data_IF_592174107712
#
_entry.id   IF_592174107712
#
_cell.length_a   1.000
_cell.length_b   1.000
_cell.length_c   1.000
_cell.angle_alpha   90.00
_cell.angle_beta   90.00
_cell.angle_gamma   90.00
#
_symmetry.space_group_name_H-M   'P 1'
#
loop_
_entity.id
_entity.type
_entity.pdbx_description
1 polymer ?
#
# COMPACT_ATOMS: atom_id res chain seq x y z
N UNK A 1 -22.44 -6.04 22.85
CA UNK A 1 -23.13 -6.70 22.02
C UNK A 1 -22.52 -7.53 21.05
N UNK A 2 -22.97 -8.61 20.32
CA UNK A 2 -22.39 -9.79 19.78
C UNK A 2 -22.39 -9.20 17.99
N UNK A 3 -20.75 -8.89 17.51
CA UNK A 3 -20.99 -8.86 16.49
C UNK A 3 -20.84 -10.39 15.72
N UNK A 4 -21.44 -10.43 14.88
CA UNK A 4 -21.28 -11.70 13.78
C UNK A 4 -20.48 -11.14 12.61
N UNK A 5 -19.20 -11.88 12.58
CA UNK A 5 -18.34 -11.51 11.51
C UNK A 5 -18.67 -12.13 10.10
N UNK A 6 -18.99 -12.05 9.13
CA UNK A 6 -18.93 -12.77 8.01
C UNK A 6 -17.73 -12.10 6.83
N UNK A 7 -16.52 -12.24 6.64
CA UNK A 7 -15.55 -11.63 6.20
C UNK A 7 -15.75 -11.89 4.64
N UNK A 8 -15.73 -10.38 4.21
CA UNK A 8 -15.32 -10.62 2.66
C UNK A 8 -13.98 -10.90 2.18
N UNK A 9 -13.48 -10.67 2.85
CA UNK A 9 -11.99 -11.25 2.46
C UNK A 9 -11.33 -12.18 3.54
N UNK A 10 -10.62 -13.21 3.56
CA UNK A 10 -10.10 -13.99 4.00
C UNK A 10 -9.10 -14.46 3.53
N UNK A 11 -7.13 -14.23 3.90
CA UNK A 11 -6.01 -14.43 3.21
C UNK A 11 -5.12 -14.47 4.50
N UNK A 12 -4.43 -15.38 4.25
CA UNK A 12 -3.57 -15.92 4.84
C UNK A 12 -2.18 -15.22 4.26
N UNK A 13 -1.27 -14.59 4.20
CA UNK A 13 0.14 -14.11 4.08
C UNK A 13 1.19 -14.67 4.71
N UNK A 14 2.19 -15.04 3.59
CA UNK A 14 3.61 -15.86 3.73
C UNK A 14 4.35 -14.86 4.76
N UNK A 15 4.30 -13.44 4.91
CA UNK A 15 5.21 -12.37 5.79
C UNK A 15 3.92 -11.96 6.54
N UNK A 16 4.79 -10.73 7.64
CA UNK A 16 4.15 -10.33 7.88
C UNK A 16 3.54 -8.86 7.68
N UNK A 17 2.03 -8.52 7.64
CA UNK A 17 1.19 -7.60 7.08
C UNK A 17 2.27 -6.20 7.75
N UNK A 18 2.94 -5.45 6.96
CA UNK A 18 3.93 -4.33 7.05
C UNK A 18 3.26 -3.11 7.06
N UNK A 19 2.56 -2.94 6.00
CA UNK A 19 1.29 -1.46 5.57
C UNK A 19 0.24 -1.93 5.47
N UNK A 20 -0.45 -1.63 4.98
CA UNK A 20 -1.98 -1.62 4.78
C UNK A 20 -2.33 0.09 3.85
N UNK A 21 -2.80 -0.08 2.70
CA UNK A 21 -3.12 1.14 1.64
C UNK A 21 -4.64 0.84 0.65
N UNK A 22 -5.81 1.96 1.41
CA UNK A 22 -6.63 1.77 0.81
C UNK A 22 -7.08 2.82 -0.46
N UNK A 23 -7.73 2.52 -1.33
CA UNK A 23 -8.04 3.39 -1.90
C UNK A 23 -9.69 3.77 -2.16
N UNK A 24 -10.00 4.80 -1.50
CA UNK A 24 -11.70 4.59 -1.06
C UNK A 24 -12.29 4.91 -2.08
N UNK A 25 -11.96 5.26 -3.21
CA UNK A 25 -12.79 5.60 -4.33
C UNK A 25 -12.90 4.40 -5.28
N UNK A 26 -11.99 3.26 -5.35
CA UNK A 26 -12.31 1.97 -6.21
C UNK A 26 -12.69 0.76 -4.99
N UNK A 27 -13.24 1.55 -3.69
CA UNK A 27 -12.52 0.36 -2.49
C UNK A 27 -11.34 -0.63 -2.89
N UNK A 28 -10.54 -0.54 -2.97
CA UNK A 28 -8.68 -1.51 -3.43
C UNK A 28 -8.15 -1.49 -1.71
N UNK A 29 -7.76 -2.51 -1.16
CA UNK A 29 -7.04 -2.72 -0.42
C UNK A 29 -5.75 -3.23 -0.72
N UNK A 30 -4.93 -2.84 -0.94
CA UNK A 30 -3.24 -3.22 -1.19
C UNK A 30 -2.51 -3.40 0.57
N UNK A 31 -1.95 -4.71 0.32
CA UNK A 31 -1.30 -4.68 1.41
C UNK A 31 0.09 -5.01 0.88
N UNK A 32 1.36 -4.45 1.86
CA UNK A 32 2.50 -4.93 1.44
C UNK A 32 3.14 -5.87 2.90
N UNK A 33 3.63 -6.88 2.44
CA UNK A 33 3.97 -8.34 3.27
C UNK A 33 5.52 -8.47 3.67
N UNK A 34 6.10 -8.25 4.51
CA UNK A 34 7.35 -8.94 4.55
C UNK A 34 8.31 -10.26 5.25
N UNK A 35 9.27 -10.78 4.64
CA UNK A 35 9.71 -11.75 5.46
C UNK A 35 10.93 -11.59 5.41
N UNK A 36 11.72 -11.38 7.23
CA UNK A 36 12.41 -11.36 7.24
C UNK A 36 13.65 -12.00 7.05
N UNK A 37 12.90 -13.39 7.30
CA UNK A 37 13.98 -14.55 6.98
C UNK A 37 14.49 -14.45 5.59
N UNK A 38 13.57 -14.40 4.48
CA UNK A 38 13.92 -14.70 2.77
C UNK A 38 14.09 -13.09 2.47
N UNK A 39 14.49 -12.10 3.19
CA UNK A 39 14.11 -10.42 3.05
C UNK A 39 13.25 -10.55 1.65
N UNK A 40 12.31 -10.83 1.72
CA UNK A 40 11.36 -10.27 0.57
C UNK A 40 10.42 -9.58 1.28
N UNK A 41 9.50 -8.80 0.54
CA UNK A 41 8.89 -7.81 0.28
C UNK A 41 7.73 -8.05 -1.03
N UNK A 42 6.69 -8.33 -0.30
CA UNK A 42 5.50 -9.06 -1.51
C UNK A 42 4.46 -8.28 -1.17
N UNK A 43 3.37 -7.47 -2.71
CA UNK A 43 2.53 -6.65 -2.57
C UNK A 43 1.21 -7.32 -2.82
N UNK A 44 0.27 -6.89 -2.67
CA UNK A 44 -0.97 -8.17 -2.61
C UNK A 44 -2.59 -6.88 -3.19
N UNK A 45 -2.87 -6.76 -3.85
CA UNK A 45 -4.48 -6.24 -4.02
C UNK A 45 -5.82 -6.92 -4.13
N UNK A 46 -6.83 -6.74 -3.16
CA UNK A 46 -8.48 -7.14 -2.98
C UNK A 46 -9.37 -6.08 -3.22
N UNK A 47 -10.49 -6.16 -3.74
CA UNK A 47 -11.74 -5.74 -3.54
C UNK A 47 -11.76 -5.42 -2.47
N UNK A 48 -12.26 -4.81 -1.60
CA UNK A 48 -13.22 -4.61 -0.42
C UNK A 48 -14.20 -4.96 -0.20
N UNK A 49 -15.22 -4.43 -0.95
CA UNK A 49 -16.58 -4.94 -1.18
C UNK A 49 -16.81 -6.23 -1.22
N UNK A 50 -16.27 -6.95 -2.90
CA UNK A 50 -16.71 -8.17 -3.57
C UNK A 50 -15.65 -9.55 -3.03
N UNK A 51 -14.58 -8.87 -2.39
CA UNK A 51 -13.72 -9.99 -1.74
C UNK A 51 -12.64 -10.46 -2.69
N UNK A 52 -12.85 -9.59 -4.03
CA UNK A 52 -12.04 -10.05 -5.38
C UNK A 52 -10.62 -10.06 -4.94
N UNK A 53 -9.94 -10.94 -5.04
CA UNK A 53 -8.36 -11.42 -5.36
C UNK A 53 -7.49 -10.74 -6.71
N UNK A 54 -7.18 -9.43 -7.00
CA UNK A 54 -6.61 -8.94 -7.76
C UNK A 54 -5.31 -9.72 -8.22
N UNK A 55 -4.26 -9.23 -7.47
CA UNK A 55 -2.87 -10.40 -7.39
C UNK A 55 -2.89 -10.29 -5.41
N UNK A 56 -1.95 -11.56 -5.49
CA UNK A 56 -1.34 -11.36 -4.12
C UNK A 56 0.25 -12.18 -4.11
N UNK A 57 0.81 -11.61 -3.10
CA UNK A 57 1.98 -11.75 -2.93
C UNK A 57 2.82 -11.64 -4.01
N UNK A 58 2.80 -10.68 -4.90
CA UNK A 58 3.59 -10.22 -5.74
C UNK A 58 4.86 -9.69 -5.42
N UNK A 59 6.29 -10.35 -5.78
CA UNK A 59 7.33 -9.86 -5.89
C UNK A 59 7.80 -9.27 -7.13
N UNK A 60 8.65 -7.96 -6.52
CA UNK A 60 9.35 -7.43 -7.95
C UNK A 60 10.82 -7.75 -8.26
N UNK A 61 11.64 -7.53 -8.96
CA UNK A 61 12.97 -7.50 -9.18
C UNK A 61 13.72 -7.30 -7.61
N UNK A 62 13.77 -5.89 -7.52
CA UNK A 62 13.95 -5.40 -5.86
C UNK A 62 13.42 -6.13 -4.88
N UNK A 63 13.94 -6.50 -3.99
CA UNK A 63 13.04 -7.54 -3.36
C UNK A 63 12.73 -7.36 -1.62
N UNK A 64 13.78 -6.28 -1.46
CA UNK A 64 13.80 -5.90 -0.04
C UNK A 64 13.77 -4.14 -0.03
N UNK A 65 14.72 -3.87 -0.78
CA UNK A 65 14.75 -2.04 -0.33
C UNK A 65 13.56 -1.35 -1.38
N UNK A 66 12.06 -1.99 -1.35
CA UNK A 66 11.08 -1.26 -1.52
C UNK A 66 9.86 -1.12 -0.89
N UNK A 67 8.77 -0.42 -1.23
CA UNK A 67 8.19 -0.92 0.14
C UNK A 67 6.85 0.76 -0.89
N UNK A 68 5.65 0.27 -0.01
CA UNK A 68 4.49 1.01 -0.76
C UNK A 68 4.48 2.51 -0.51
N UNK A 69 4.31 3.20 -1.16
CA UNK A 69 4.20 4.73 -1.79
C UNK A 69 3.06 5.07 -1.09
N UNK A 70 1.75 4.54 -1.57
CA UNK A 70 0.49 4.80 -1.80
C UNK A 70 -0.58 4.18 -2.81
N UNK A 71 -1.75 5.10 -3.08
CA UNK A 71 -2.53 4.66 -3.98
C UNK A 71 -3.56 5.53 -4.97
N UNK A 72 -3.43 5.66 -5.78
CA UNK A 72 -4.73 6.63 -6.60
C UNK A 72 -4.63 6.13 -7.88
N UNK A 73 -6.20 6.43 -8.68
CA UNK A 73 -6.07 6.39 -10.27
C UNK A 73 -5.67 4.96 -10.83
N UNK A 74 -6.67 3.81 -9.80
CA UNK A 74 -6.21 2.57 -10.44
C UNK A 74 -4.68 2.15 -10.17
N UNK A 75 -3.96 3.15 -9.62
CA UNK A 75 -2.39 2.76 -9.17
C UNK A 75 -2.03 2.59 -8.09
N UNK A 76 -1.38 1.48 -8.07
CA UNK A 76 -0.13 1.12 -6.39
C UNK A 76 0.95 1.86 -6.96
N UNK A 77 1.45 2.94 -5.82
CA UNK A 77 2.79 3.68 -6.10
C UNK A 77 3.62 2.83 -4.67
N UNK A 78 5.14 2.78 -5.43
CA UNK A 78 6.08 1.85 -4.77
C UNK A 78 7.03 3.05 -5.06
N UNK A 79 7.81 3.05 -3.79
CA UNK A 79 9.19 3.20 -3.53
C UNK A 79 9.92 2.31 -3.26
N UNK A 80 11.21 2.67 -3.54
CA UNK A 80 12.84 1.70 -3.07
C UNK A 80 13.44 2.54 -2.17
N UNK A 81 14.55 2.22 -1.38
CA UNK A 81 15.36 2.41 -0.25
C UNK A 81 16.65 3.04 -1.19
N UNK A 82 16.86 4.12 -0.66
CA UNK A 82 18.54 4.11 -1.38
C UNK A 82 19.41 3.38 -0.27
N UNK A 83 19.39 3.03 0.94
CA UNK A 83 20.16 1.87 1.48
C UNK A 83 19.52 1.49 2.62
N UNK A 84 19.81 0.46 3.26
CA UNK A 84 18.93 -0.78 4.12
C UNK A 84 19.36 0.17 5.23
N UNK A 85 19.85 1.47 5.73
CA UNK A 85 20.41 2.12 6.68
C UNK A 85 19.45 3.94 6.80
N UNK A 86 18.62 3.57 5.19
CA UNK A 86 18.34 5.36 5.61
C UNK A 86 16.77 5.16 4.98
N UNK A 87 16.14 5.90 5.56
CA UNK A 87 14.68 5.99 5.48
C UNK A 87 14.07 6.68 4.51
N UNK A 88 15.28 6.95 3.77
CA UNK A 88 15.16 7.76 1.82
C UNK A 88 14.45 6.65 1.17
N UNK A 89 13.37 7.69 0.85
CA UNK A 89 12.65 7.04 -0.47
C UNK A 89 13.58 7.31 -1.75
N UNK A 90 13.52 6.49 -2.48
CA UNK A 90 14.17 7.01 -3.86
C UNK A 90 12.87 6.21 -5.15
N UNK A 91 13.16 6.30 -6.42
CA UNK A 91 12.47 6.09 -7.39
C UNK A 91 11.14 5.48 -7.17
N UNK A 92 10.67 5.90 -8.10
CA UNK A 92 8.99 5.54 -8.25
C UNK A 92 8.86 4.71 -9.05
N UNK A 93 7.88 3.89 -8.36
CA UNK A 93 7.25 2.47 -9.54
C UNK A 93 5.57 2.02 -9.58
N UNK A 94 5.40 2.76 -10.68
CA UNK A 94 3.50 2.47 -10.99
C UNK A 94 3.30 0.98 -11.29
N UNK A 95 2.65 0.40 -10.83
CA UNK A 95 1.84 -1.09 -10.70
C UNK A 95 0.55 -0.67 -11.02
N UNK A 96 -0.43 -1.65 -12.00
CA UNK A 96 -1.60 -1.25 -12.16
C UNK A 96 -2.23 -1.82 -11.41
N UNK A 97 -3.37 -1.20 -10.76
CA UNK A 97 -4.17 -1.81 -9.57
C UNK A 97 -4.72 -3.76 -9.08
N UNK A 98 -4.95 -3.82 -11.08
CA UNK A 98 -5.86 -4.64 -10.84
C UNK A 98 -5.31 -6.11 -11.50
N UNK A 99 -3.94 -5.84 -12.31
CA UNK A 99 -3.16 -6.75 -13.39
C UNK A 99 -1.69 -7.09 -12.23
N UNK A 100 -1.35 -6.14 -11.26
CA UNK A 100 -0.42 -6.43 -10.40
C UNK A 100 1.00 -6.26 -11.83
N UNK A 101 1.06 -5.90 -12.77
CA UNK A 101 2.06 -5.18 -13.91
C UNK A 101 2.43 -4.01 -13.75
N UNK A 102 3.91 -3.61 -13.80
CA UNK A 102 4.36 -2.08 -13.98
C UNK A 102 4.31 -1.71 -15.07
N UNK A 103 3.64 -0.75 -15.01
CA UNK A 103 2.99 0.36 -16.06
C UNK A 103 4.09 1.09 -16.53
N UNK A 104 4.64 2.03 -15.03
CA UNK A 104 5.63 2.73 -15.24
C UNK A 104 7.00 2.92 -14.22
N UNK A 105 8.21 2.91 -14.59
CA UNK A 105 8.88 3.42 -13.45
C UNK A 105 9.98 4.42 -13.57
N UNK A 106 10.36 5.27 -12.71
CA UNK A 106 11.48 6.43 -12.85
C UNK A 106 12.08 6.27 -11.27
N UNK A 107 13.52 5.65 -11.50
CA UNK A 107 14.30 5.36 -10.32
C UNK A 107 15.18 6.65 -9.56
N UNK A 108 15.38 7.83 -10.53
CA UNK A 108 15.33 9.00 -9.82
C UNK A 108 14.91 9.60 -9.20
N UNK A 109 13.66 9.76 -9.68
CA UNK A 109 12.54 10.61 -8.78
C UNK A 109 11.86 9.91 -6.97
N UNK A 110 11.55 10.08 -6.40
CA UNK A 110 10.49 10.19 -5.36
C UNK A 110 10.05 10.92 -5.14
N UNK A 111 8.30 9.95 -4.25
CA UNK A 111 7.10 10.73 -4.11
C UNK A 111 7.22 11.77 -2.88
N UNK A 112 6.83 12.96 -3.37
CA UNK A 112 6.21 14.02 -2.60
C UNK A 112 5.12 14.06 -1.65
N UNK A 113 4.17 14.21 -3.13
CA UNK A 113 2.83 14.40 -2.48
C UNK A 113 1.75 13.73 -3.35
N UNK A 114 0.87 12.91 -3.20
CA UNK A 114 -0.33 12.88 -4.12
C UNK A 114 -1.30 14.34 -3.90
N UNK A 115 -1.36 14.22 -5.01
CA UNK A 115 -2.60 15.66 -5.67
C UNK A 115 -3.61 15.22 -6.34
N UNK A 116 -4.68 16.46 -6.17
CA UNK A 116 -5.75 15.94 -7.43
C UNK A 116 -5.71 15.69 -8.69
N UNK A 117 -4.33 16.04 -9.32
CA UNK A 117 -4.20 16.36 -10.53
C UNK A 117 -3.12 15.63 -10.92
N UNK A 118 -2.27 15.03 -9.71
CA UNK A 118 -0.94 14.22 -10.37
C UNK A 118 0.07 13.79 -9.15
N UNK A 119 0.90 13.08 -9.66
CA UNK A 119 2.19 12.50 -8.61
C UNK A 119 3.05 14.00 -8.51
N UNK A 120 3.36 14.70 -7.43
CA UNK A 120 4.50 15.64 -7.02
C UNK A 120 5.65 14.52 -6.71
N UNK A 121 6.57 14.66 -7.61
CA UNK A 121 7.67 14.01 -6.88
C UNK A 121 8.94 15.07 -7.22
N UNK A 122 10.12 14.79 -6.20
CA UNK A 122 11.34 15.38 -6.34
C UNK A 122 12.11 14.59 -7.02
N UNK A 123 12.82 15.39 -7.95
CA UNK A 123 14.23 14.79 -9.29
C UNK A 123 15.06 14.65 -8.12
N UNK A 124 15.87 13.87 -7.75
CA UNK A 124 17.39 13.44 -6.96
C UNK A 124 18.30 13.37 -8.13
N UNK A 125 18.47 13.69 -9.01
CA UNK A 125 19.81 14.35 -9.64
C UNK A 125 20.32 15.48 -9.56
N UNK A 126 19.07 16.40 -8.84
CA UNK A 126 19.94 17.88 -8.92
C UNK A 126 19.93 18.20 -7.34
N UNK A 127 21.40 18.89 -6.94
CA UNK A 127 21.92 18.89 -5.62
C UNK A 127 20.70 20.06 -5.22
N UNK A 128 19.78 20.88 -6.18
CA UNK A 128 18.88 21.93 -5.73
C UNK A 128 17.52 20.29 -5.75
N UNK A 129 16.61 21.04 -4.83
CA UNK A 129 14.97 20.33 -4.45
C UNK A 129 14.65 20.87 -6.02
N UNK A 130 14.27 19.94 -7.27
CA UNK A 130 14.05 20.10 -8.63
C UNK A 130 11.85 19.47 -8.17
N UNK A 131 11.03 19.82 -8.25
CA UNK A 131 9.67 19.33 -8.27
C UNK A 131 9.20 19.06 -9.49
N UNK A 132 8.69 18.22 -9.90
CA UNK A 132 8.12 17.89 -11.32
C UNK A 132 6.76 17.05 -10.84
N UNK A 133 5.78 17.59 -11.63
CA UNK A 133 4.43 16.96 -11.60
C UNK A 133 3.98 15.95 -12.46
N UNK A 134 3.97 14.57 -12.45
CA UNK A 134 3.31 13.53 -13.38
C UNK A 134 2.18 12.98 -12.94
N UNK A 135 1.86 12.57 -14.30
CA UNK A 135 0.54 11.51 -14.45
C UNK A 135 0.92 10.58 -13.88
N UNK A 136 -0.18 10.08 -13.25
CA UNK A 136 -0.43 8.53 -12.42
C UNK A 136 -0.09 7.82 -13.52
N UNK A 137 -0.86 7.53 -14.35
CA UNK A 137 -1.04 6.27 -15.94
C UNK A 137 0.61 6.43 -16.52
N UNK A 138 1.09 7.07 -16.67
CA UNK A 138 1.58 7.20 -17.63
C UNK A 138 3.38 7.44 -17.09
N UNK A 139 3.63 8.20 -15.77
CA UNK A 139 4.84 8.95 -15.49
C UNK A 139 5.55 9.99 -15.96
N UNK A 140 4.21 10.51 -17.38
CA UNK A 140 4.47 11.59 -17.80
C UNK A 140 4.66 13.17 -17.15
N UNK A 141 5.77 13.95 -17.50
CA UNK A 141 5.85 15.40 -16.89
C UNK A 141 4.35 15.93 -17.13
N UNK A 142 3.69 16.94 -16.18
CA UNK A 142 2.49 17.67 -16.53
C UNK A 142 2.83 18.90 -16.21
N UNK A 143 2.13 19.50 -17.36
CA UNK A 143 2.21 21.15 -16.60
C UNK A 143 1.53 21.70 -15.55
N UNK A 144 2.38 21.88 -14.69
CA UNK A 144 2.05 22.12 -13.49
C UNK A 144 0.37 23.58 -13.21
N UNK A 145 0.09 23.33 -13.13
CA UNK A 145 -2.00 23.86 -12.47
C UNK A 145 -1.21 24.56 -11.48
N UNK A 146 -2.16 26.24 -11.56
CA UNK A 146 -1.78 27.41 -10.39
C UNK A 146 -1.83 27.52 -8.87
N UNK A 147 -3.25 25.74 -9.30
CA UNK A 147 -2.74 25.89 -7.74
C UNK A 147 -2.78 24.31 -7.69
N UNK A 148 -1.93 23.54 -6.99
CA UNK A 148 -1.67 22.53 -6.48
C UNK A 148 -2.70 22.25 -5.11
N UNK A 149 -3.57 21.43 -5.39
CA UNK A 149 -4.17 20.69 -3.62
C UNK A 149 -3.88 19.00 -3.67
N UNK A 150 -2.98 19.19 -2.52
CA UNK A 150 -2.67 18.36 -1.98
C UNK A 150 -3.89 17.42 -1.62
N UNK A 151 -3.94 15.87 -1.39
CA UNK A 151 -4.63 15.17 -1.15
C UNK A 151 -4.24 14.45 0.15
N UNK A 152 -4.27 14.47 1.26
CA UNK A 152 -4.02 14.11 1.90
C UNK A 152 -4.93 12.90 2.64
N UNK A 153 -4.33 11.35 2.70
CA UNK A 153 -4.64 10.25 3.53
C UNK A 153 -4.53 10.45 4.94
N UNK A 154 -6.20 10.14 5.21
CA UNK A 154 -6.00 10.22 6.57
C UNK A 154 -5.20 8.57 7.40
N UNK A 155 -4.21 8.55 8.09
CA UNK A 155 -3.31 7.80 8.59
C UNK A 155 -4.32 7.27 9.67
N UNK A 156 -4.57 5.77 10.04
CA UNK A 156 -5.31 5.18 11.39
C UNK A 156 -4.19 3.85 12.08
N UNK A 157 -4.79 4.24 13.15
CA UNK A 157 -3.63 3.13 13.73
C UNK A 157 -4.51 2.13 14.12
N UNK A 158 -4.14 0.63 13.93
CA UNK A 158 -4.76 -0.62 14.48
C UNK A 158 -4.79 -0.42 15.94
N UNK A 159 -5.70 -1.30 16.56
CA UNK A 159 -5.28 -1.53 17.98
C UNK A 159 -5.41 -3.02 18.85
N UNK A 160 -4.40 -3.27 19.31
CA UNK A 160 -4.06 -4.20 19.97
C UNK A 160 -5.13 -5.00 20.61
N UNK A 161 -5.69 -6.28 20.82
CA UNK A 161 -6.67 -7.17 21.00
C UNK A 161 -6.13 -8.02 22.05
N UNK A 162 -6.47 -7.86 23.54
CA UNK A 162 -5.69 -8.74 24.29
C UNK A 162 -6.73 -9.82 24.40
N UNK A 163 -8.00 -9.89 23.86
CA UNK A 163 -8.65 -11.47 23.39
C UNK A 163 -9.03 -11.41 22.40
N UNK A 164 -9.32 -12.51 21.05
CA UNK A 164 -10.06 -12.34 20.19
C UNK A 164 -11.52 -12.30 20.61
N UNK A 165 -12.63 -11.47 19.56
CA UNK A 165 -14.04 -12.11 19.67
C UNK A 165 -14.29 -13.54 19.74
N UNK A 166 -15.43 -13.80 20.66
CA UNK A 166 -15.67 -15.47 20.42
C UNK A 166 -15.50 -16.04 19.07
N UNK A 167 -16.21 -15.42 18.15
CA UNK A 167 -16.51 -15.80 16.66
C UNK A 167 -15.55 -15.42 15.79
N UNK A 168 -14.67 -14.87 16.32
CA UNK A 168 -13.48 -14.27 15.32
C UNK A 168 -12.72 -15.80 15.14
N UNK A 169 -12.78 -16.68 16.52
CA UNK A 169 -11.73 -17.80 16.68
C UNK A 169 -12.06 -19.05 15.70
N UNK A 170 -13.58 -19.05 15.75
CA UNK A 170 -14.21 -20.25 14.81
C UNK A 170 -14.01 -19.80 13.03
N UNK A 171 -13.51 -18.85 13.05
CA UNK A 171 -13.17 -18.37 11.46
C UNK A 171 -11.56 -18.30 11.38
N UNK A 172 -10.98 -18.76 12.15
CA UNK A 172 -9.25 -18.79 12.15
C UNK A 172 -9.29 -20.48 11.93
N UNK A 173 -8.68 -20.86 10.87
CA UNK A 173 -8.17 -22.07 10.70
C UNK A 173 -7.31 -22.85 10.99
N UNK A 174 -6.02 -21.61 11.22
CA UNK A 174 -4.83 -22.35 11.83
C UNK A 174 -4.70 -21.27 13.12
N UNK A 175 -3.33 -21.66 13.81
CA UNK A 175 -3.34 -21.67 15.27
C UNK A 175 -3.00 -19.63 15.19
N UNK A 176 -3.41 -19.12 16.06
CA UNK A 176 -2.98 -17.83 16.24
C UNK A 176 -1.64 -17.74 16.65
N UNK A 177 -0.49 -16.96 15.88
CA UNK A 177 0.43 -16.74 16.70
C UNK A 177 0.93 -15.38 15.99
N UNK A 178 0.97 -14.82 18.05
CA UNK A 178 1.40 -13.18 18.05
C UNK A 178 0.17 -12.36 18.59
N UNK A 179 0.77 -10.66 17.98
CA UNK A 179 -0.22 -10.25 18.50
C UNK A 179 -1.51 -10.06 17.12
N UNK A 180 -2.82 -10.23 17.76
CA UNK A 180 -3.97 -9.47 17.24
C UNK A 180 -4.42 -8.35 17.24
N UNK A 181 -4.63 -7.56 15.82
CA UNK A 181 -5.09 -6.17 15.58
C UNK A 181 -6.33 -6.15 14.86
N UNK A 182 -7.18 -4.82 15.11
CA UNK A 182 -8.12 -4.56 14.91
C UNK A 182 -8.09 -3.12 13.94
N UNK A 183 -8.81 -2.86 13.05
CA UNK A 183 -8.92 -1.78 12.81
C UNK A 183 -10.00 -1.03 11.98
N UNK A 184 -11.48 -0.52 12.78
CA UNK A 184 -12.32 0.45 12.20
C UNK A 184 -11.88 1.41 11.38
N UNK A 185 -12.50 1.23 9.52
CA UNK A 185 -12.19 1.71 8.82
C UNK A 185 -13.06 1.82 7.65
N UNK A 186 -13.93 3.46 8.03
CA UNK A 186 -15.10 2.90 7.02
C UNK A 186 -16.10 2.26 7.25
N UNK A 187 -16.75 1.22 6.96
CA UNK A 187 -17.50 0.23 7.18
C UNK A 187 -17.04 -1.06 7.73
N UNK A 188 -16.18 -1.13 7.20
CA UNK A 188 -15.07 -2.11 7.39
C UNK A 188 -14.49 -2.40 9.04
N UNK A 189 -14.31 -3.60 9.26
CA UNK A 189 -13.13 -4.04 10.26
C UNK A 189 -12.16 -5.11 9.62
N UNK A 190 -11.14 -4.49 9.95
CA UNK A 190 -10.11 -4.91 9.65
C UNK A 190 -9.31 -5.89 11.03
N UNK A 191 -9.08 -7.24 10.43
CA UNK A 191 -8.78 -8.14 11.85
C UNK A 191 -7.00 -8.61 11.07
N UNK A 192 -6.27 -9.05 11.97
CA UNK A 192 -5.10 -9.28 11.39
C UNK A 192 -3.75 -9.70 12.54
#
# INVERSE_FOLDING_TARGET
>A
MLIDFNPTIQHLFAGLIWKMEVDTDLELLFIETRNAENHTVAFSSFNLKTGENYFSELVLEEKWLIGLEGSRNEMLFLHGYSSPQSPEHKAVVAIDAFTGKQVWADYNLSVEAFTTTGLLAADQRFQTKKTVLLDYQTGKVLQKPDQLHENFQQIAYPQMLFLPPKNLIDLIVDEIVGEICSLNYNPYIIIS
#
